data_IF_403907965923
#
_entry.id   IF_403907965923
#
_cell.length_a   1.000
_cell.length_b   1.000
_cell.length_c   1.000
_cell.angle_alpha   90.00
_cell.angle_beta   90.00
_cell.angle_gamma   90.00
#
_symmetry.space_group_name_H-M   'P 1'
#
loop_
_entity.id
_entity.type
_entity.pdbx_description
1 polymer ?
#
# COMPACT_ATOMS: atom_id res chain seq x y z
N UNK A 1 -11.71 -14.47 17.81
CA UNK A 1 -12.07 -12.85 17.73
C UNK A 1 -12.98 -12.17 16.95
N UNK A 2 -13.15 -11.24 17.65
CA UNK A 2 -14.85 -10.41 17.61
C UNK A 2 -14.26 -9.81 15.96
N UNK A 3 -15.45 -9.97 15.12
CA UNK A 3 -15.22 -9.47 13.69
C UNK A 3 -15.48 -7.90 13.62
N UNK A 4 -15.87 -7.35 15.02
CA UNK A 4 -15.94 -5.83 14.67
C UNK A 4 -16.14 -5.47 16.26
N UNK A 5 -15.70 -4.59 16.48
CA UNK A 5 -16.24 -3.58 18.00
C UNK A 5 -14.63 -4.51 18.89
N UNK A 6 -15.03 -4.86 20.51
CA UNK A 6 -14.47 -4.91 21.12
C UNK A 6 -13.81 -6.77 20.81
N UNK A 7 -12.31 -6.68 21.04
CA UNK A 7 -11.84 -8.10 21.23
C UNK A 7 -11.13 -8.63 22.51
N UNK A 8 -10.87 -9.97 22.29
CA UNK A 8 -10.47 -10.60 23.85
C UNK A 8 -8.96 -10.28 24.03
N UNK A 9 -8.43 -10.00 22.97
CA UNK A 9 -6.88 -10.06 23.08
C UNK A 9 -6.50 -9.07 22.54
N UNK A 10 -5.53 -8.09 23.26
CA UNK A 10 -5.10 -6.60 22.67
C UNK A 10 -4.24 -7.08 21.49
N UNK A 11 -4.31 -6.00 20.26
CA UNK A 11 -2.45 -6.19 19.42
C UNK A 11 -1.65 -6.28 19.92
N UNK A 12 -0.58 -6.59 19.33
CA UNK A 12 0.78 -6.69 20.24
C UNK A 12 1.82 -5.38 18.99
N UNK A 13 2.56 -5.09 19.97
CA UNK A 13 3.59 -4.18 19.22
C UNK A 13 4.93 -4.44 19.71
N UNK A 14 5.82 -4.70 18.83
CA UNK A 14 6.90 -6.14 19.07
C UNK A 14 7.51 -5.31 18.90
N UNK A 15 9.20 -4.62 19.84
CA UNK A 15 10.62 -4.41 19.49
C UNK A 15 11.20 -5.25 19.18
N UNK A 16 12.02 -5.36 18.23
CA UNK A 16 13.26 -6.02 18.18
C UNK A 16 14.64 -5.74 19.18
N UNK A 17 14.90 -6.44 20.28
CA UNK A 17 15.84 -6.51 21.39
C UNK A 17 16.75 -7.14 20.89
N UNK A 18 18.38 -7.36 20.65
CA UNK A 18 18.93 -8.32 20.20
C UNK A 18 18.44 -9.63 19.57
N UNK A 19 18.47 -10.93 20.06
CA UNK A 19 17.95 -11.42 19.09
C UNK A 19 16.62 -12.10 19.04
N UNK A 20 15.75 -11.19 19.97
CA UNK A 20 14.46 -11.64 20.70
C UNK A 20 13.27 -9.95 20.54
N UNK A 21 11.86 -10.95 20.52
CA UNK A 21 11.16 -9.69 20.03
C UNK A 21 10.38 -9.43 21.77
N UNK A 22 10.66 -8.33 22.19
CA UNK A 22 9.75 -7.83 23.23
C UNK A 22 8.33 -7.06 22.98
N UNK A 23 7.30 -7.41 23.56
CA UNK A 23 5.91 -6.94 23.32
C UNK A 23 5.27 -5.44 24.46
N UNK A 24 5.56 -4.70 23.95
CA UNK A 24 5.93 -3.30 24.28
C UNK A 24 4.33 -2.90 25.31
N UNK A 25 3.20 -3.73 24.70
CA UNK A 25 2.08 -3.82 25.40
C UNK A 25 1.68 -4.19 26.43
N UNK A 26 2.84 -5.60 26.81
CA UNK A 26 2.88 -6.36 28.28
C UNK A 26 3.26 -5.42 29.47
N UNK A 27 4.33 -4.59 28.77
CA UNK A 27 4.51 -2.97 30.19
C UNK A 27 3.86 -2.05 30.63
N UNK A 28 3.49 -2.59 32.02
CA UNK A 28 2.70 -1.39 32.49
C UNK A 28 2.13 -0.72 32.77
N UNK A 29 3.17 0.58 31.95
CA UNK A 29 2.99 1.90 31.75
C UNK A 29 2.42 2.28 30.44
N UNK A 30 1.79 0.91 29.33
CA UNK A 30 1.35 0.62 28.32
C UNK A 30 -0.14 0.31 28.32
N UNK A 31 -0.59 0.00 29.45
CA UNK A 31 -2.25 -0.71 29.70
C UNK A 31 -3.22 0.35 29.70
N UNK A 32 -3.07 1.95 29.46
CA UNK A 32 -4.03 2.33 29.14
C UNK A 32 -4.13 2.64 27.72
N UNK A 33 -3.24 2.35 26.64
CA UNK A 33 -3.28 2.79 25.40
C UNK A 33 -3.86 0.99 24.89
N UNK A 34 -3.92 0.24 25.26
CA UNK A 34 -4.21 -1.14 24.41
C UNK A 34 -5.28 -0.92 23.61
N UNK A 35 -4.84 -1.65 22.04
CA UNK A 35 -6.11 -1.68 21.28
C UNK A 35 -6.75 -2.89 21.14
N UNK A 36 -7.50 -2.96 21.54
CA UNK A 36 -8.90 -4.22 22.07
C UNK A 36 -9.51 -3.90 21.11
N UNK A 37 -9.84 -3.34 20.16
CA UNK A 37 -10.72 -3.61 18.89
C UNK A 37 -10.31 -4.03 18.02
N UNK A 38 -11.08 -4.57 16.77
CA UNK A 38 -10.72 -5.80 15.86
C UNK A 38 -10.02 -4.65 14.52
N UNK A 39 -8.53 -4.44 14.84
CA UNK A 39 -7.27 -3.93 14.08
C UNK A 39 -7.94 -4.80 12.50
N UNK A 40 -7.48 -3.99 11.51
CA UNK A 40 -7.71 -3.91 10.04
C UNK A 40 -6.67 -4.37 9.43
N UNK A 41 -6.16 -2.91 9.93
CA UNK A 41 -5.20 -2.53 8.71
C UNK A 41 -3.99 -1.23 9.10
N UNK A 42 -2.52 -1.66 9.27
CA UNK A 42 -1.67 -0.63 9.94
C UNK A 42 -0.97 -0.25 8.41
N UNK A 43 -0.06 1.26 9.17
CA UNK A 43 0.85 1.87 8.31
C UNK A 43 1.48 2.31 9.27
N UNK A 44 3.09 2.23 8.77
CA UNK A 44 3.89 3.10 9.55
C UNK A 44 4.36 4.69 9.22
N UNK A 45 4.30 5.53 9.73
CA UNK A 45 3.88 7.14 9.30
C UNK A 45 4.92 7.76 9.82
N UNK A 46 5.80 8.68 9.02
CA UNK A 46 6.75 9.46 9.53
C UNK A 46 6.45 10.81 8.95
N UNK A 47 5.11 11.14 10.36
CA UNK A 47 4.37 12.10 10.08
C UNK A 47 5.18 13.87 10.43
N UNK A 48 6.14 14.04 11.04
CA UNK A 48 7.44 14.66 10.88
C UNK A 48 8.45 14.59 10.32
N UNK A 49 8.64 14.00 9.37
CA UNK A 49 10.02 14.19 8.21
C UNK A 49 11.27 13.67 8.89
N UNK A 50 11.08 13.00 10.65
CA UNK A 50 12.36 13.01 11.02
C UNK A 50 13.45 11.41 10.92
N UNK A 51 12.68 10.81 10.93
CA UNK A 51 12.88 9.36 10.37
C UNK A 51 12.34 8.56 11.61
N UNK A 52 11.37 9.22 12.77
CA UNK A 52 10.64 8.21 13.41
C UNK A 52 9.23 8.34 13.12
N UNK A 53 8.67 6.75 13.12
CA UNK A 53 7.70 6.37 12.59
C UNK A 53 6.76 6.24 13.87
N UNK A 54 5.54 6.61 13.51
CA UNK A 54 4.46 6.29 14.46
C UNK A 54 3.66 5.18 13.64
N UNK A 55 2.80 4.69 14.32
CA UNK A 55 1.95 3.45 13.38
C UNK A 55 0.02 3.54 14.17
N UNK A 56 0.02 4.42 12.60
CA UNK A 56 -1.50 4.23 12.40
C UNK A 56 -2.21 2.71 12.61
N UNK A 57 -3.33 2.35 13.40
CA UNK A 57 -4.06 1.51 13.05
C UNK A 57 -5.51 1.79 12.57
N UNK A 58 -6.15 0.87 11.80
CA UNK A 58 -7.66 1.31 11.40
C UNK A 58 -8.42 0.09 11.87
N UNK A 59 -9.08 0.28 12.83
CA UNK A 59 -10.33 -0.85 13.51
C UNK A 59 -11.63 -0.82 12.97
N UNK A 60 -12.06 -1.47 12.84
CA UNK A 60 -13.64 -2.24 12.63
C UNK A 60 -14.46 -2.09 13.51
N UNK A 61 -15.75 -1.14 13.65
CA UNK A 61 -16.66 -0.61 14.54
C UNK A 61 -15.80 0.27 15.99
N UNK A 62 -14.51 0.28 15.97
CA UNK A 62 -14.14 1.33 16.97
C UNK A 62 -12.90 2.42 16.95
N UNK A 63 -12.03 3.58 18.07
CA UNK A 63 -11.56 4.00 17.28
C UNK A 63 -10.47 3.82 16.90
N UNK A 64 -9.82 4.37 15.60
CA UNK A 64 -8.59 4.28 15.02
C UNK A 64 -7.20 4.71 16.25
N UNK A 65 -6.36 3.86 16.09
CA UNK A 65 -5.09 4.40 16.95
C UNK A 65 -4.07 5.03 15.96
N UNK A 66 -3.21 6.02 16.71
CA UNK A 66 -1.89 6.56 16.20
C UNK A 66 -1.10 6.27 16.67
N UNK A 67 -0.08 5.23 17.01
CA UNK A 67 0.96 5.06 18.17
C UNK A 67 2.42 5.73 17.92
N UNK A 68 2.87 7.02 19.05
CA UNK A 68 4.17 7.44 18.85
C UNK A 68 4.84 6.65 19.98
N UNK A 69 5.78 5.99 19.85
CA UNK A 69 6.84 5.15 20.38
C UNK A 69 7.54 6.17 21.10
N UNK A 70 8.38 6.29 22.37
CA UNK A 70 9.12 7.09 23.14
C UNK A 70 9.82 6.17 23.99
N UNK A 71 11.29 5.83 23.89
CA UNK A 71 11.63 4.65 24.61
C UNK A 71 10.87 2.96 24.47
N UNK A 72 10.14 2.88 25.26
CA UNK A 72 9.29 1.80 25.90
C UNK A 72 7.98 2.20 26.37
N UNK A 73 7.82 3.25 26.13
CA UNK A 73 6.29 3.73 26.71
C UNK A 73 5.98 4.15 24.95
N UNK A 74 4.35 3.72 24.91
CA UNK A 74 3.43 4.13 23.88
C UNK A 74 2.48 5.39 24.29
N UNK A 75 2.22 6.14 23.40
CA UNK A 75 1.18 7.54 23.32
C UNK A 75 0.36 7.16 22.03
N UNK A 76 -0.64 6.86 22.42
CA UNK A 76 -1.93 7.13 21.36
C UNK A 76 -2.30 8.72 21.45
N UNK A 77 -1.86 9.45 20.23
CA UNK A 77 -1.87 10.59 19.55
C UNK A 77 -3.19 10.78 18.30
N UNK A 78 -3.81 9.33 18.73
CA UNK A 78 -5.19 9.58 17.58
C UNK A 78 -5.81 10.90 17.81
N UNK A 79 -6.54 11.09 18.97
CA UNK A 79 -7.41 12.13 19.54
C UNK A 79 -6.82 13.39 19.80
N UNK A 80 -5.66 13.67 19.57
CA UNK A 80 -4.78 15.08 19.97
C UNK A 80 -4.76 15.49 17.98
N UNK A 81 -4.36 14.51 17.18
CA UNK A 81 -4.66 14.18 16.06
C UNK A 81 -5.96 14.35 14.75
N UNK A 82 -7.03 14.34 15.73
CA UNK A 82 -7.78 14.04 15.21
C UNK A 82 -8.45 13.02 14.11
N UNK A 83 -7.24 11.61 14.53
CA UNK A 83 -7.73 10.37 14.00
C UNK A 83 -8.24 9.22 14.53
N UNK A 84 -8.76 9.59 15.52
CA UNK A 84 -9.55 8.73 16.56
C UNK A 84 -10.92 8.22 16.20
N UNK A 85 -11.10 8.32 14.87
CA UNK A 85 -12.50 7.71 14.07
C UNK A 85 -12.77 6.88 14.35
N UNK A 86 -14.24 6.16 14.46
CA UNK A 86 -15.13 4.77 14.87
C UNK A 86 -15.37 5.39 13.59
N UNK A 87 -15.43 3.93 12.75
CA UNK A 87 -15.53 3.42 11.37
C UNK A 87 -15.59 2.28 11.42
N UNK A 88 -16.13 2.10 10.14
CA UNK A 88 -15.58 0.36 9.58
C UNK A 88 -14.62 0.34 8.35
N UNK A 89 -13.36 0.73 9.68
CA UNK A 89 -12.16 0.45 8.89
C UNK A 89 -11.57 -0.59 8.39
N UNK A 90 -10.76 -0.36 6.68
CA UNK A 90 -10.21 -1.50 6.07
C UNK A 90 -8.85 -1.11 6.06
N UNK A 91 -8.52 -0.71 4.49
CA UNK A 91 -6.97 -0.48 4.53
C UNK A 91 -6.66 0.47 4.91
N UNK A 92 -5.45 0.77 4.68
CA UNK A 92 -4.54 2.23 4.93
C UNK A 92 -3.34 2.24 3.97
N UNK A 93 -3.46 2.88 3.20
CA UNK A 93 -2.06 3.55 2.59
C UNK A 93 -0.99 4.70 3.18
N UNK A 94 0.35 4.49 2.86
CA UNK A 94 0.84 6.08 3.59
C UNK A 94 1.87 6.72 2.51
N UNK A 95 2.15 7.41 2.22
CA UNK A 95 2.90 7.82 1.20
C UNK A 95 2.84 9.12 0.74
N UNK A 96 3.83 9.90 -0.29
CA UNK A 96 3.13 11.28 -0.52
C UNK A 96 2.80 11.14 -1.91
N UNK A 97 0.87 11.71 -1.21
CA UNK A 97 -0.08 12.04 -1.80
C UNK A 97 -0.42 13.34 -2.47
N UNK A 98 -0.18 13.87 -1.56
CA UNK A 98 -0.61 15.30 -1.95
C UNK A 98 0.40 16.71 -1.36
N UNK A 99 1.45 16.10 -0.25
CA UNK A 99 1.87 16.92 0.34
C UNK A 99 3.75 16.34 0.51
N UNK A 100 3.80 17.43 0.76
CA UNK A 100 5.86 16.98 0.90
C UNK A 100 6.15 16.19 2.13
N UNK A 101 5.00 15.64 2.83
CA UNK A 101 4.97 14.72 3.65
C UNK A 101 4.06 13.16 3.73
N UNK A 102 4.25 12.93 4.69
CA UNK A 102 3.27 11.31 4.45
C UNK A 102 1.97 12.00 4.91
N UNK A 103 0.99 11.78 3.99
CA UNK A 103 -0.37 11.73 3.58
C UNK A 103 -0.85 10.12 4.00
N UNK A 104 -2.18 9.97 4.78
CA UNK A 104 -3.10 9.20 4.82
C UNK A 104 -4.18 8.67 3.90
N UNK A 105 -4.24 7.96 3.63
CA UNK A 105 -5.73 7.29 2.74
C UNK A 105 -6.00 6.24 3.41
N UNK A 106 -6.95 6.19 4.00
CA UNK A 106 -7.99 5.08 4.91
C UNK A 106 -9.02 4.96 3.94
N UNK A 107 -9.38 3.76 3.67
CA UNK A 107 -10.97 3.26 3.05
C UNK A 107 -11.65 2.59 4.20
N UNK A 108 -12.68 2.90 4.00
CA UNK A 108 -13.89 2.37 4.69
C UNK A 108 -14.90 1.36 4.62
N UNK A 109 -15.89 0.25 5.54
CA UNK A 109 -16.57 0.30 4.91
C UNK A 109 -17.96 0.87 5.50
N UNK A 110 -19.05 0.63 4.91
CA UNK A 110 -20.60 1.70 5.92
C UNK A 110 -20.20 2.90 5.94
N UNK A 111 -19.11 3.78 5.30
CA UNK A 111 -18.60 5.14 5.62
C UNK A 111 -17.71 6.03 4.49
N UNK A 112 -17.64 6.69 4.90
CA UNK A 112 -16.84 7.69 3.84
C UNK A 112 -14.97 7.42 4.34
N UNK A 113 -14.53 7.06 2.85
CA UNK A 113 -12.91 7.12 2.87
C UNK A 113 -12.39 8.60 3.50
N UNK A 114 -11.55 8.47 3.93
CA UNK A 114 -10.36 9.56 4.78
C UNK A 114 -9.14 9.66 4.11
N UNK A 115 -8.77 11.02 3.17
CA UNK A 115 -7.75 11.80 2.81
C UNK A 115 -6.84 12.69 3.64
N UNK A 116 -6.22 11.93 4.93
CA UNK A 116 -5.76 12.71 5.97
C UNK A 116 -4.36 13.58 5.17
N UNK A 117 -4.00 15.01 4.66
CA UNK A 117 -3.48 15.41 4.45
C UNK A 117 -2.42 15.90 5.29
N UNK A 118 -1.18 15.50 5.12
CA UNK A 118 -0.30 16.12 6.72
C UNK A 118 0.10 17.63 6.41
N UNK A 119 -0.16 18.31 7.51
CA UNK A 119 0.52 19.55 7.24
C UNK A 119 1.51 20.23 8.80
N UNK A 120 2.17 19.94 8.10
CA UNK A 120 3.36 20.37 9.09
C UNK A 120 3.15 19.03 10.61
N UNK A 121 3.15 17.82 10.05
CA UNK A 121 3.13 16.90 11.45
C UNK A 121 1.69 16.75 11.81
N UNK A 122 0.43 17.79 11.57
CA UNK A 122 -0.72 18.09 11.74
C UNK A 122 -1.89 17.13 10.51
N UNK A 123 -3.00 16.56 10.79
CA UNK A 123 -3.88 15.93 10.09
C UNK A 123 -4.97 17.09 9.59
N UNK A 124 -5.17 16.84 8.30
CA UNK A 124 -6.69 17.26 8.24
C UNK A 124 -7.25 16.38 6.88
N UNK A 125 -8.72 15.88 7.31
CA UNK A 125 -9.43 15.64 6.04
C UNK A 125 -10.16 15.77 5.13
N UNK A 126 -9.37 15.59 3.93
CA UNK A 126 -9.67 16.56 2.62
C UNK A 126 -10.53 15.50 1.32
N UNK A 127 -10.78 14.18 2.04
CA UNK A 127 -11.32 13.01 1.22
C UNK A 127 -12.58 14.05 0.08
N UNK A 128 -13.24 14.62 0.67
CA UNK A 128 -14.64 15.58 0.18
C UNK A 128 -13.98 16.03 -0.93
N UNK A 129 -12.84 17.39 -0.43
CA UNK A 129 -12.67 18.45 -1.38
C UNK A 129 -11.66 17.39 -2.83
N UNK A 130 -10.91 16.58 -2.28
CA UNK A 130 -10.48 15.90 -3.35
C UNK A 130 -11.20 14.45 -4.32
N UNK A 131 -12.65 14.22 -3.85
CA UNK A 131 -13.23 13.86 -4.59
C UNK A 131 -13.23 12.03 -4.44
N UNK A 132 -12.45 11.71 -3.50
CA UNK A 132 -12.22 9.95 -2.77
C UNK A 132 -12.93 9.87 -1.45
N UNK A 133 -14.10 10.29 -1.00
CA UNK A 133 -14.92 9.81 0.08
C UNK A 133 -15.88 8.69 0.00
N UNK A 134 -16.24 8.65 -1.37
CA UNK A 134 -16.72 7.16 -1.78
C UNK A 134 -17.30 6.01 -1.25
N UNK A 135 -18.51 7.47 -0.35
CA UNK A 135 -19.39 7.23 0.74
C UNK A 135 -20.37 6.28 0.80
N UNK A 136 -20.77 5.38 -0.44
CA UNK A 136 -21.99 4.46 -0.65
C UNK A 136 -21.33 3.20 -0.77
N UNK A 137 -19.83 3.18 -1.01
CA UNK A 137 -19.10 2.03 -1.51
C UNK A 137 -18.68 1.59 0.32
N UNK A 138 -17.98 -0.26 0.03
CA UNK A 138 -17.30 -0.82 0.97
C UNK A 138 -15.81 -1.20 0.47
N UNK A 139 -15.31 -0.26 0.87
CA UNK A 139 -13.73 0.08 1.02
C UNK A 139 -12.97 -1.19 1.40
N UNK A 140 -12.05 -1.99 0.62
CA UNK A 140 -11.59 -3.13 0.77
C UNK A 140 -9.72 -3.02 0.26
N UNK A 141 -9.41 -3.71 -0.10
CA UNK A 141 -7.56 -3.56 -0.98
C UNK A 141 -7.45 -2.40 -1.68
N UNK A 142 -6.53 -1.34 -1.19
CA UNK A 142 -6.27 0.04 -1.58
C UNK A 142 -4.16 0.26 -2.00
N UNK A 143 -3.90 0.26 -2.91
CA UNK A 143 -2.76 0.59 -3.56
C UNK A 143 -2.22 2.16 -4.16
N UNK A 144 -0.52 2.52 -3.74
CA UNK A 144 -0.68 4.23 -4.64
C UNK A 144 0.29 3.22 -5.80
N UNK A 145 0.08 3.80 -6.29
CA UNK A 145 0.87 3.48 -8.25
C UNK A 145 0.84 4.90 -8.93
N UNK A 146 1.67 5.22 -9.51
CA UNK A 146 1.54 6.04 -10.97
C UNK A 146 1.28 5.62 -12.23
N UNK A 147 -0.54 5.42 -12.10
CA UNK A 147 -1.04 4.78 -13.25
C UNK A 147 -0.84 5.59 -14.73
N UNK A 148 -0.28 6.57 -14.76
CA UNK A 148 0.04 6.85 -16.30
C UNK A 148 1.03 7.63 -16.30
N UNK A 149 2.09 7.07 -15.75
CA UNK A 149 3.75 7.24 -15.54
C UNK A 149 4.10 8.73 -15.77
N UNK A 150 3.49 9.66 -14.86
CA UNK A 150 3.58 10.89 -14.51
C UNK A 150 4.76 11.48 -13.69
N UNK A 151 5.20 10.36 -12.68
CA UNK A 151 5.63 10.49 -11.21
C UNK A 151 4.77 11.17 -10.08
N UNK A 152 3.56 10.82 -10.20
CA UNK A 152 2.72 11.04 -9.54
C UNK A 152 1.73 10.40 -8.76
N UNK A 153 2.02 10.16 -7.65
CA UNK A 153 0.77 8.89 -7.33
C UNK A 153 -0.57 9.26 -7.40
N UNK A 154 -1.46 7.89 -8.26
CA UNK A 154 -2.60 8.08 -7.82
C UNK A 154 -3.07 6.94 -7.11
N UNK A 155 -4.46 7.22 -6.27
CA UNK A 155 -4.67 5.52 -5.60
C UNK A 155 -5.85 4.84 -6.00
N UNK A 156 -5.97 3.50 -6.22
CA UNK A 156 -6.54 2.58 -6.67
C UNK A 156 -7.36 1.98 -5.48
N UNK A 157 -8.71 1.83 -5.00
CA UNK A 157 -9.61 1.52 -4.28
C UNK A 157 -10.04 0.45 -5.04
N UNK A 158 -10.69 -1.09 -4.29
CA UNK A 158 -11.22 -2.18 -4.54
C UNK A 158 -12.02 -1.91 -3.40
N UNK A 159 -13.50 -1.78 -3.72
CA UNK A 159 -14.90 -2.00 -3.33
C UNK A 159 -15.36 -3.26 -3.06
N UNK A 160 -16.04 -3.90 -1.48
CA UNK A 160 -16.37 -5.25 -1.63
C UNK A 160 -18.00 -4.98 -2.03
N UNK A 161 -18.00 -5.92 -3.11
CA UNK A 161 -19.52 -6.15 -3.99
C UNK A 161 -19.97 -4.36 -4.50
N UNK A 162 -18.70 -3.70 -4.82
CA UNK A 162 -19.04 -2.39 -5.25
C UNK A 162 -18.07 -1.84 -6.15
N UNK A 163 -18.18 -1.15 -7.07
CA UNK A 163 -17.68 -0.20 -8.10
C UNK A 163 -16.29 -0.23 -7.53
N UNK A 164 -15.18 -1.05 -8.70
CA UNK A 164 -13.79 -0.20 -7.77
C UNK A 164 -13.28 1.00 -8.91
N UNK A 165 -12.75 1.67 -8.06
CA UNK A 165 -12.15 2.74 -8.33
C UNK A 165 -10.07 3.12 -8.89
N UNK A 166 -10.51 3.97 -9.84
CA UNK A 166 -9.01 4.48 -10.06
C UNK A 166 -8.78 5.91 -9.89
N UNK A 167 -8.44 6.18 -9.20
CA UNK A 167 -8.66 7.74 -8.85
C UNK A 167 -7.25 8.70 -9.48
N UNK A 168 -7.37 8.78 -10.66
CA UNK A 168 -6.10 9.78 -11.29
C UNK A 168 -6.23 11.00 -10.43
N UNK A 169 -5.13 11.88 -10.31
CA UNK A 169 -4.46 13.00 -9.22
C UNK A 169 -4.58 14.13 -11.01
N UNK A 170 -5.48 14.84 -10.95
CA UNK A 170 -5.10 16.08 -11.90
C UNK A 170 -5.52 17.41 -10.79
N UNK A 171 -4.36 18.55 -11.28
CA UNK A 171 -4.86 19.41 -10.51
C UNK A 171 -4.83 19.35 -9.20
N UNK A 172 -6.15 19.80 -8.42
CA UNK A 172 -6.48 19.60 -7.23
C UNK A 172 -7.15 18.56 -6.68
N UNK A 173 -7.66 17.76 -7.85
CA UNK A 173 -8.63 16.93 -7.56
C UNK A 173 -8.59 15.78 -8.21
N UNK A 174 -9.25 14.44 -7.97
CA UNK A 174 -8.75 13.02 -7.85
C UNK A 174 -10.14 12.81 -9.49
N UNK A 175 -9.78 12.02 -9.75
CA UNK A 175 -11.10 12.07 -11.35
C UNK A 175 -10.76 10.61 -10.82
N UNK A 176 -12.04 9.90 -10.99
CA UNK A 176 -12.51 7.97 -11.22
C UNK A 176 -11.72 8.03 -13.18
N UNK A 177 -11.07 7.46 -13.28
CA UNK A 177 -10.84 7.25 -14.23
C UNK A 177 -11.81 5.17 -15.17
N UNK A 178 -12.81 5.75 -15.45
CA UNK A 178 -13.83 5.16 -15.42
C UNK A 178 -13.13 4.09 -16.92
N UNK A 179 -12.86 2.54 -16.30
CA UNK A 179 -13.56 1.37 -16.87
C UNK A 179 -14.28 0.24 -16.57
N UNK A 180 -14.79 -0.01 -17.48
CA UNK A 180 -16.05 -1.12 -17.13
C UNK A 180 -15.70 -2.40 -16.98
N UNK A 181 -14.70 -2.65 -17.58
CA UNK A 181 -14.05 -3.90 -17.31
C UNK A 181 -13.53 -4.07 -15.65
N UNK A 182 -12.57 -3.20 -15.35
CA UNK A 182 -11.85 -2.77 -14.46
C UNK A 182 -12.88 -2.89 -13.12
N UNK A 183 -13.98 -1.80 -13.46
CA UNK A 183 -14.86 -1.28 -12.39
C UNK A 183 -15.89 -1.86 -12.00
N UNK A 184 -15.97 -3.24 -12.80
CA UNK A 184 -16.73 -4.45 -12.08
C UNK A 184 -16.85 -4.32 -10.93
N UNK A 185 -18.02 -5.16 -9.66
CA UNK A 185 -17.90 -4.46 -8.71
C UNK A 185 -17.74 -6.86 -8.61
N UNK A 186 -16.33 -6.89 -7.59
CA UNK A 186 -16.11 -8.43 -6.87
C UNK A 186 -16.31 -8.47 -5.57
N UNK A 187 -16.09 -9.53 -5.15
CA UNK A 187 -15.72 -9.64 -3.91
C UNK A 187 -14.29 -9.35 -3.70
N UNK A 188 -13.58 -8.39 -3.68
CA UNK A 188 -12.80 -7.93 -3.61
C UNK A 188 -11.87 -8.18 -1.97
N UNK A 189 -10.39 -8.46 -1.84
CA UNK A 189 -9.59 -8.46 -0.91
C UNK A 189 -8.51 -7.53 -0.65
N UNK A 190 -7.73 -7.98 -1.35
CA UNK A 190 -6.53 -7.20 -1.78
C UNK A 190 -6.14 -6.48 -3.12
N UNK A 191 -5.60 -5.64 -3.37
CA UNK A 191 -5.21 -5.29 -5.02
C UNK A 191 -3.57 -4.05 -4.81
N UNK A 192 -2.77 -5.18 -5.53
CA UNK A 192 -1.50 -4.90 -5.61
C UNK A 192 -1.36 -3.99 -7.23
N UNK A 193 -0.41 -3.15 -7.09
CA UNK A 193 0.33 -3.07 -8.55
C UNK A 193 1.38 -3.10 -8.87
N UNK A 194 2.03 -3.90 -9.56
CA UNK A 194 3.23 -4.20 -9.48
C UNK A 194 3.69 -4.95 -11.46
N UNK A 195 4.82 -4.58 -11.70
CA UNK A 195 5.77 -4.72 -12.99
C UNK A 195 6.06 -6.07 -12.65
N UNK A 196 4.59 -7.13 -13.06
CA UNK A 196 4.78 -8.73 -13.09
C UNK A 196 6.40 -9.14 -14.18
N UNK A 197 5.87 -8.50 -15.12
CA UNK A 197 6.82 -8.96 -16.53
C UNK A 197 7.83 -8.37 -17.06
N UNK A 198 7.98 -7.41 -15.71
CA UNK A 198 9.76 -6.42 -16.33
C UNK A 198 8.86 -5.19 -17.82
N UNK A 199 8.41 -5.52 -18.39
CA UNK A 199 8.02 -4.62 -19.39
C UNK A 199 7.99 -3.00 -18.78
N UNK A 200 8.15 -2.54 -17.97
CA UNK A 200 7.44 -1.36 -17.43
C UNK A 200 6.62 -0.62 -17.54
N UNK A 201 5.45 -1.86 -17.41
CA UNK A 201 4.42 -1.31 -17.05
C UNK A 201 4.19 -1.64 -15.50
N UNK A 202 2.94 -0.93 -14.45
CA UNK A 202 2.48 -1.75 -14.05
C UNK A 202 1.28 -2.46 -14.33
N UNK A 203 0.83 -4.02 -13.65
CA UNK A 203 -0.35 -4.80 -13.58
C UNK A 203 -0.58 -4.55 -12.41
N UNK A 204 -2.34 -4.44 -12.30
CA UNK A 204 -3.09 -4.41 -10.78
C UNK A 204 -3.71 -5.66 -10.90
N UNK A 205 -3.24 -6.14 -9.93
CA UNK A 205 -3.81 -7.91 -9.50
C UNK A 205 -4.99 -7.41 -8.40
N UNK A 206 -6.18 -8.41 -9.01
CA UNK A 206 -7.17 -8.02 -8.09
C UNK A 206 -7.40 -9.50 -7.13
N UNK A 207 -7.26 -9.63 -6.04
CA UNK A 207 -7.39 -10.52 -5.14
C UNK A 207 -8.89 -10.91 -4.73
N UNK A 208 -9.80 -11.90 -4.87
CA UNK A 208 -11.03 -12.27 -4.89
C UNK A 208 -10.99 -13.24 -3.63
N UNK A 209 -12.21 -13.34 -3.00
CA UNK A 209 -12.98 -14.63 -2.18
C UNK A 209 -14.40 -14.93 -2.73
N UNK A 210 -14.13 -16.15 -3.00
CA UNK A 210 -14.63 -16.81 -3.88
C UNK A 210 -15.04 -16.42 -5.07
N UNK A 211 -14.50 -15.81 -6.14
CA UNK A 211 -14.49 -15.31 -7.52
C UNK A 211 -13.00 -15.01 -8.32
N UNK A 212 -12.99 -15.53 -9.61
CA UNK A 212 -11.68 -15.49 -10.29
C UNK A 212 -10.94 -14.07 -9.74
N UNK A 213 -10.17 -14.39 -9.59
CA UNK A 213 -8.88 -12.96 -9.48
C UNK A 213 -8.73 -12.28 -11.17
N UNK A 214 -8.40 -11.55 -10.97
CA UNK A 214 -8.63 -10.54 -12.19
C UNK A 214 -6.67 -9.66 -12.31
N UNK A 215 -6.36 -9.49 -13.53
CA UNK A 215 -4.88 -9.16 -13.63
C UNK A 215 -5.55 -7.56 -14.83
N UNK A 216 -4.94 -6.31 -14.32
CA UNK A 216 -4.82 -5.65 -15.85
C UNK A 216 -3.33 -5.01 -15.72
N UNK A 217 -2.99 -4.82 -17.11
CA UNK A 217 -2.27 -3.55 -17.54
C UNK A 217 -2.51 -2.23 -17.70
N UNK A 218 -2.09 -1.00 -17.28
CA UNK A 218 -2.29 -0.01 -17.51
C UNK A 218 -1.22 0.61 -18.27
N UNK A 219 -1.94 1.19 -19.00
CA UNK A 219 -0.91 1.92 -20.26
C UNK A 219 -1.01 3.51 -20.35
N UNK A 220 0.41 4.36 -20.81
CA UNK A 220 0.48 6.04 -20.43
C UNK A 220 -0.93 6.64 -21.16
N UNK A 221 -1.70 5.81 -21.93
CA UNK A 221 -2.65 6.47 -22.87
C UNK A 221 -4.12 6.23 -21.33
N UNK A 222 -3.86 6.01 -20.61
CA UNK A 222 -4.67 5.41 -19.66
C UNK A 222 -5.99 4.19 -19.87
N UNK A 223 -5.54 3.35 -21.17
CA UNK A 223 -5.83 2.06 -21.37
C UNK A 223 -5.81 1.45 -20.44
N UNK A 224 -6.80 0.19 -20.23
CA UNK A 224 -6.45 -1.26 -19.18
C UNK A 224 -6.90 -2.27 -20.41
N UNK A 225 -5.68 -3.24 -20.01
CA UNK A 225 -6.07 -4.22 -20.74
C UNK A 225 -5.83 -5.33 -19.89
N UNK A 226 -7.28 -6.69 -20.44
CA UNK A 226 -6.94 -7.22 -18.89
C UNK A 226 -6.16 -8.62 -19.73
N UNK A 227 -5.49 -8.80 -18.48
CA UNK A 227 -4.66 -10.12 -18.59
C UNK A 227 -5.32 -11.38 -18.60
N UNK A 228 -4.57 -12.50 -18.85
CA UNK A 228 -5.31 -13.94 -18.77
C UNK A 228 -4.26 -14.81 -17.36
N UNK A 229 -5.01 -14.79 -16.20
CA UNK A 229 -4.17 -15.27 -15.18
C UNK A 229 -3.79 -16.87 -15.37
N UNK A 230 -4.03 -17.42 -15.95
CA UNK A 230 -3.80 -18.81 -16.32
C UNK A 230 -4.23 -19.54 -14.65
N UNK A 231 -3.20 -20.12 -14.24
CA UNK A 231 -3.45 -21.00 -12.24
C UNK A 231 -3.38 -20.04 -11.22
N UNK A 232 -2.86 -17.96 -12.09
CA UNK A 232 -3.57 -17.44 -10.75
C UNK A 232 -5.02 -16.90 -10.77
N UNK A 233 -5.86 -17.65 -11.43
CA UNK A 233 -6.92 -16.86 -11.59
C UNK A 233 -7.76 -17.52 -10.26
N UNK A 234 -7.83 -18.53 -9.80
CA UNK A 234 -8.18 -18.97 -8.00
C UNK A 234 -9.39 -19.06 -8.55
N UNK A 235 -10.37 -19.14 -9.20
CA UNK A 235 -11.61 -19.13 -9.44
C UNK A 235 -12.87 -19.28 -8.00
N UNK A 236 -11.94 -20.79 -7.28
CA UNK A 236 -12.74 -21.26 -5.90
C UNK A 236 -11.63 -20.78 -4.95
N UNK A 237 -10.78 -19.83 -5.07
CA UNK A 237 -9.97 -19.20 -3.61
C UNK A 237 -11.24 -19.02 -3.05
N UNK A 238 -11.03 -18.84 -1.40
CA UNK A 238 -11.46 -17.56 -1.19
C UNK A 238 -10.04 -17.06 -0.29
N UNK A 239 -9.62 -16.11 -1.23
CA UNK A 239 -8.87 -15.60 -0.88
C UNK A 239 -9.02 -13.90 0.33
N UNK A 240 -7.70 -14.34 1.22
CA UNK A 240 -7.60 -13.50 2.42
C UNK A 240 -7.01 -12.46 2.14
N UNK A 241 -5.34 -12.43 1.07
CA UNK A 241 -4.70 -11.42 0.88
C UNK A 241 -3.72 -12.00 -0.01
N UNK A 242 -2.89 -10.79 -0.52
CA UNK A 242 -1.80 -10.90 -1.31
C UNK A 242 -0.30 -10.27 -1.42
N UNK A 243 0.66 -10.81 -1.78
CA UNK A 243 2.07 -9.50 -1.52
C UNK A 243 2.76 -10.47 -2.73
N UNK A 244 3.55 -9.30 -2.47
CA UNK A 244 4.48 -9.29 -3.81
C UNK A 244 6.14 -9.17 -3.11
N UNK A 245 7.03 -9.81 -3.70
CA UNK A 245 8.50 -10.02 -3.72
C UNK A 245 9.22 -10.77 -4.41
N UNK A 246 10.62 -10.26 -5.11
CA UNK A 246 11.26 -11.04 -5.76
C UNK A 246 11.86 -12.13 -4.56
N UNK A 247 11.55 -13.13 -4.35
CA UNK A 247 11.83 -14.28 -3.44
C UNK A 247 13.63 -14.82 -3.49
N UNK A 248 13.23 -15.30 -4.83
CA UNK A 248 14.84 -15.49 -5.24
C UNK A 248 15.76 -14.89 -5.94
N UNK A 249 15.33 -13.91 -6.09
CA UNK A 249 16.23 -12.30 -6.17
C UNK A 249 16.80 -13.09 -7.87
N UNK A 250 16.13 -12.96 -8.52
CA UNK A 250 16.21 -13.11 -10.27
C UNK A 250 15.64 -11.83 -10.91
N UNK A 251 14.95 -10.90 -9.92
CA UNK A 251 14.35 -9.59 -10.59
C UNK A 251 13.42 -9.85 -11.32
N UNK A 252 12.64 -10.71 -11.43
CA UNK A 252 11.44 -11.49 -11.82
C UNK A 252 10.55 -11.45 -10.22
N UNK A 253 9.51 -10.48 -10.10
CA UNK A 253 8.45 -10.44 -8.78
C UNK A 253 7.52 -11.54 -8.67
N UNK A 254 7.68 -12.56 -7.68
CA UNK A 254 6.60 -13.16 -6.90
C UNK A 254 5.20 -12.82 -6.69
N UNK A 255 4.17 -13.48 -6.76
CA UNK A 255 3.24 -13.15 -6.28
C UNK A 255 2.69 -14.29 -5.39
N UNK A 256 2.59 -14.00 -4.03
CA UNK A 256 2.04 -14.73 -3.21
C UNK A 256 0.65 -14.57 -2.73
N UNK A 257 -0.07 -15.55 -2.61
CA UNK A 257 -1.80 -15.21 -2.50
C UNK A 257 -1.95 -16.44 -1.49
N UNK A 258 -2.94 -15.83 -0.27
CA UNK A 258 -3.58 -16.55 0.65
C UNK A 258 -4.86 -16.47 0.49
N UNK A 259 -4.90 -17.91 0.54
CA UNK A 259 -6.83 -18.26 0.62
C UNK A 259 -6.75 -18.76 1.51
N UNK A 260 -8.55 -19.06 2.35
CA UNK A 260 -8.55 -20.18 3.34
C UNK A 260 -9.45 -19.00 4.12
N UNK A 261 -10.27 -18.06 3.57
CA UNK A 261 -11.23 -17.29 5.22
C UNK A 261 -12.34 -18.19 5.24
N UNK A 262 -12.81 -18.77 5.27
CA UNK A 262 -14.33 -19.64 5.50
C UNK A 262 -13.61 -21.17 5.83
N UNK A 263 -12.20 -21.69 5.17
CA UNK A 263 -12.00 -23.19 5.51
C UNK A 263 -9.93 -23.12 5.31
N UNK A 264 -9.95 -24.33 4.93
CA UNK A 264 -8.41 -24.73 4.99
C UNK A 264 -8.47 -24.57 3.40
N UNK A 265 -7.39 -23.90 2.55
CA UNK A 265 -6.68 -23.92 0.96
C UNK A 265 -5.37 -23.38 1.65
N UNK A 266 -4.98 -23.79 0.00
CA UNK A 266 -3.16 -24.20 0.06
C UNK A 266 -2.71 -22.11 0.29
N UNK A 267 -1.32 -21.92 0.45
CA UNK A 267 -1.07 -20.41 0.18
C UNK A 267 -0.74 -20.87 -1.57
N UNK A 268 -0.54 -19.98 -2.42
CA UNK A 268 -0.06 -19.92 -3.77
C UNK A 268 0.97 -19.13 -3.97
N UNK A 269 1.87 -19.72 -4.71
CA UNK A 269 3.20 -18.63 -5.32
C UNK A 269 3.14 -18.90 -6.79
N UNK A 270 3.07 -17.70 -7.00
CA UNK A 270 2.93 -17.37 -8.62
C UNK A 270 4.27 -16.98 -9.17
N UNK A 271 5.00 -16.58 -10.38
CA UNK A 271 5.55 -16.58 -11.14
C UNK A 271 5.46 -15.51 -12.80
N UNK A 272 5.29 -14.73 -13.37
CA UNK A 272 5.35 -14.81 -14.40
C UNK A 272 6.55 -15.37 -15.27
N UNK A 273 5.82 -16.22 -16.01
CA UNK A 273 6.65 -17.00 -17.33
C UNK A 273 7.12 -15.80 -18.67
N UNK A 274 8.48 -15.37 -18.49
CA UNK A 274 8.77 -14.46 -18.90
C UNK A 274 9.41 -15.20 -20.15
N UNK A 275 9.39 -14.93 -21.27
CA UNK A 275 10.15 -15.32 -22.54
C UNK A 275 11.40 -14.41 -23.23
N UNK A 276 11.66 -13.26 -22.70
CA UNK A 276 12.55 -12.39 -22.92
C UNK A 276 13.06 -11.90 -21.97
N UNK A 277 14.61 -11.46 -22.12
CA UNK A 277 15.18 -11.07 -21.55
C UNK A 277 15.07 -9.88 -21.05
N UNK A 278 14.25 -9.25 -20.06
CA UNK A 278 14.19 -7.62 -19.79
C UNK A 278 15.43 -7.32 -18.71
N UNK A 279 15.45 -5.60 -18.54
CA UNK A 279 16.21 -5.44 -17.82
C UNK A 279 15.88 -4.78 -16.46
N UNK A 280 16.22 -4.63 -15.49
CA UNK A 280 15.10 -4.19 -14.35
C UNK A 280 16.23 -3.13 -13.77
N UNK A 281 15.38 -2.87 -12.61
CA UNK A 281 16.27 -1.83 -11.06
C UNK A 281 15.12 -1.82 -9.93
N UNK A 282 15.92 -2.66 -9.20
CA UNK A 282 15.19 -2.56 -7.83
C UNK A 282 16.09 -1.68 -6.88
N UNK A 283 15.15 -0.46 -6.26
CA UNK A 283 15.77 0.66 -5.25
C UNK A 283 15.12 0.01 -4.07
N UNK A 284 15.89 -0.07 -2.95
CA UNK A 284 15.96 0.11 -1.02
C UNK A 284 15.98 0.88 -0.35
N UNK A 285 15.74 2.19 -0.38
CA UNK A 285 15.90 3.32 0.16
C UNK A 285 16.12 2.65 1.66
N UNK A 286 16.92 3.30 2.25
CA UNK A 286 17.03 2.91 3.65
C UNK A 286 17.35 4.44 4.84
N UNK A 287 16.80 4.39 5.87
CA UNK A 287 17.14 5.58 6.49
C UNK A 287 18.42 5.34 6.89
N UNK A 288 18.97 6.18 7.97
CA UNK A 288 20.44 6.53 8.76
C UNK A 288 20.83 5.66 9.54
N UNK A 289 19.31 4.60 10.03
CA UNK A 289 19.35 4.32 10.83
C UNK A 289 19.19 2.09 10.27
N UNK A 290 19.89 2.31 9.26
CA UNK A 290 19.85 0.91 8.05
C UNK A 290 18.53 0.45 8.30
N UNK A 291 17.01 0.65 8.52
CA UNK A 291 15.50 0.46 8.26
C UNK A 291 15.20 0.89 7.00
N UNK A 292 14.23 0.04 6.56
CA UNK A 292 14.16 0.31 5.53
C UNK A 292 12.66 1.73 5.79
N UNK A 293 13.19 3.17 4.58
CA UNK A 293 12.84 4.03 4.36
C UNK A 293 11.09 4.32 3.92
N UNK A 294 10.50 3.64 4.94
CA UNK A 294 8.68 3.49 4.06
C UNK A 294 8.15 4.40 4.06
N UNK A 295 7.57 5.05 3.19
CA UNK A 295 6.08 6.06 2.69
C UNK A 295 7.37 7.29 1.68
N UNK A 296 8.74 7.00 2.01
CA UNK A 296 9.87 7.45 0.96
C UNK A 296 8.69 6.96 -0.82
N UNK A 297 9.29 8.42 -1.26
CA UNK A 297 8.71 7.96 -3.36
C UNK A 297 10.52 8.05 -4.01
N UNK A 298 10.20 6.93 -4.93
CA UNK A 298 11.47 6.34 -5.37
C UNK A 298 10.64 6.92 -7.03
N UNK A 299 11.67 7.77 -7.80
CA UNK A 299 11.16 7.92 -9.43
C UNK A 299 12.12 7.64 -9.97
N UNK A 300 12.17 6.72 -10.99
CA UNK A 300 12.62 6.79 -12.59
C UNK A 300 12.05 7.52 -13.71
N UNK A 301 13.40 8.14 -13.86
CA UNK A 301 12.96 9.39 -15.25
C UNK A 301 13.94 8.52 -16.41
N UNK A 302 13.55 8.68 -17.41
CA UNK A 302 13.98 8.34 -18.57
C UNK A 302 13.70 9.02 -19.62
N UNK A 303 14.15 8.92 -21.04
CA UNK A 303 13.87 9.18 -22.38
C UNK A 303 12.24 8.64 -22.94
N UNK A 304 11.75 7.83 -22.14
CA UNK A 304 9.85 7.45 -21.98
C UNK A 304 9.24 7.53 -21.27
N UNK A 305 9.62 7.71 -20.12
CA UNK A 305 8.69 8.06 -18.83
C UNK A 305 9.14 8.83 -17.59
N UNK A 306 8.28 9.01 -16.62
CA UNK A 306 8.57 9.42 -15.07
C UNK A 306 7.58 8.49 -14.54
N UNK A 307 8.55 7.91 -13.84
CA UNK A 307 7.11 6.47 -12.96
C UNK A 307 7.79 6.70 -11.72
N UNK A 308 6.93 7.00 -10.93
CA UNK A 308 6.91 7.21 -9.39
C UNK A 308 6.61 5.75 -8.75
N UNK A 309 7.34 5.17 -7.84
CA UNK A 309 6.39 4.23 -6.97
C UNK A 309 7.36 4.43 -5.27
N UNK A 310 6.04 4.06 -4.19
CA UNK A 310 6.33 4.74 -2.62
C UNK A 310 6.75 3.31 -2.22
N UNK A 311 7.83 3.45 -1.59
CA UNK A 311 7.99 2.50 -0.59
C UNK A 311 7.31 1.87 0.34
N UNK A 312 6.62 1.27 0.64
CA UNK A 312 5.65 0.10 1.06
C UNK A 312 5.79 0.71 2.60
N UNK A 313 4.87 1.59 3.17
CA UNK A 313 4.12 1.58 4.58
C UNK A 313 3.02 1.10 4.95
N UNK A 314 2.46 0.60 4.04
CA UNK A 314 1.14 0.13 4.41
C UNK A 314 0.13 0.11 3.42
N UNK A 315 0.13 -1.46 2.63
CA UNK A 315 -0.01 -2.10 1.61
C UNK A 315 -1.48 -2.39 1.66
N UNK A 316 -2.46 -1.59 1.59
CA UNK A 316 -3.76 -1.71 1.86
C UNK A 316 -4.20 -2.60 2.93
N UNK A 317 -4.82 -3.47 2.45
CA UNK A 317 -5.64 -4.72 3.09
C UNK A 317 -5.17 -6.03 3.36
N UNK A 318 -4.73 -6.15 4.64
CA UNK A 318 -4.27 -8.02 4.82
C UNK A 318 -2.84 -8.58 4.24
N UNK A 319 -1.87 -7.10 3.72
CA UNK A 319 -0.63 -7.62 3.20
C UNK A 319 0.34 -6.63 3.61
N UNK A 320 1.37 -7.51 3.02
CA UNK A 320 2.91 -5.93 3.34
C UNK A 320 3.71 -6.51 2.04
N UNK A 321 4.00 -5.14 0.95
CA UNK A 321 4.95 -5.41 0.28
C UNK A 321 6.21 -5.60 0.99
N UNK A 322 7.35 -6.25 -0.06
CA UNK A 322 8.46 -5.64 0.37
C UNK A 322 8.75 -4.32 0.24
N UNK A 323 9.67 -3.84 0.96
CA UNK A 323 10.50 -2.06 1.13
C UNK A 323 11.40 -2.09 -0.22
N UNK A 324 11.19 -2.30 -1.40
CA UNK A 324 12.16 -2.21 -2.69
C UNK A 324 10.86 -1.29 -3.58
N UNK A 325 11.02 -0.54 -4.56
CA UNK A 325 10.55 -0.06 -5.44
C UNK A 325 11.48 -0.60 -6.69
N UNK A 326 11.07 -1.91 -7.12
CA UNK A 326 10.97 -2.18 -8.68
C UNK A 326 10.32 -1.60 -9.78
N UNK A 327 11.10 -1.89 -10.39
CA UNK A 327 10.99 -1.15 -12.54
C UNK A 327 11.49 -2.24 -13.03
N UNK A 328 10.87 -2.61 -13.91
CA UNK A 328 11.05 -3.18 -15.22
C UNK A 328 11.57 -1.76 -16.26
N UNK A 329 12.46 -2.39 -17.15
CA UNK A 329 13.41 -1.15 -18.20
C UNK A 329 12.87 -1.90 -19.37
N UNK A 330 12.10 -0.82 -20.39
CA UNK A 330 11.24 -0.88 -21.47
C UNK A 330 12.81 -1.24 -22.47
N UNK A 331 12.44 -1.56 -23.18
CA UNK A 331 13.61 -1.56 -24.53
C UNK A 331 13.47 -0.24 -25.32
N UNK A 332 14.87 0.03 -25.45
CA UNK A 332 15.43 1.13 -26.00
C UNK A 332 15.19 2.40 -24.79
N UNK A 333 14.47 2.35 -23.64
CA UNK A 333 14.82 3.34 -22.37
C UNK A 333 15.98 3.04 -22.30
N UNK A 334 16.40 4.32 -21.87
CA UNK A 334 17.77 5.15 -21.56
C UNK A 334 17.98 6.10 -20.80
N UNK A 335 18.97 6.98 -20.51
CA UNK A 335 18.85 8.53 -19.75
C UNK A 335 18.59 8.35 -18.22
N UNK A 336 18.58 6.94 -17.57
CA UNK A 336 18.30 6.44 -16.25
C UNK A 336 18.58 7.34 -15.69
N UNK A 337 17.69 8.25 -14.63
CA UNK A 337 17.96 8.75 -13.48
C UNK A 337 16.88 8.14 -12.31
N UNK A 338 17.53 8.18 -11.40
CA UNK A 338 16.48 7.99 -9.99
C UNK A 338 16.64 9.12 -9.36
N UNK A 339 15.26 9.84 -8.92
CA UNK A 339 14.95 10.84 -7.72
C UNK A 339 14.39 9.58 -6.37
N UNK A 340 14.90 10.18 -5.40
CA UNK A 340 14.08 9.35 -4.37
C UNK A 340 14.12 10.60 -3.44
N UNK A 341 12.68 10.92 -3.16
CA UNK A 341 11.69 11.64 -1.54
C UNK A 341 11.96 10.89 -0.58
N UNK A 342 12.68 11.80 0.49
CA UNK A 342 12.64 11.12 1.93
C UNK A 342 11.15 11.67 2.21
N UNK A 343 10.93 10.71 3.72
CA UNK A 343 9.99 11.04 4.45
C UNK A 343 9.73 12.90 4.95
N UNK A 344 10.99 13.37 4.60
CA UNK A 344 11.08 15.00 5.07
C UNK A 344 10.68 15.70 4.25
N UNK A 345 10.24 15.50 2.94
CA UNK A 345 10.23 16.06 1.68
C UNK A 345 11.50 16.02 0.89
N UNK A 346 13.33 16.09 1.16
CA UNK A 346 13.89 16.62 1.00
C UNK A 346 13.75 15.78 -0.78
N UNK A 347 14.50 15.90 -1.68
CA UNK A 347 14.22 14.88 -3.06
C UNK A 347 15.81 14.75 -3.26
N UNK A 348 16.69 13.74 -3.31
CA UNK A 348 17.98 13.30 -3.58
C UNK A 348 17.95 12.91 -5.04
N UNK A 349 18.78 13.17 -5.89
CA UNK A 349 19.45 12.05 -7.58
C UNK A 349 20.10 11.62 -7.03
N UNK A 350 20.28 9.80 -7.61
CA UNK A 350 20.93 8.88 -7.63
C UNK A 350 21.46 8.29 -9.01
N UNK A 351 22.68 7.81 -9.00
CA UNK A 351 23.21 7.74 -10.35
C UNK A 351 22.94 6.01 -10.59
N UNK A 352 22.55 5.57 -11.11
CA UNK A 352 22.19 4.33 -11.93
C UNK A 352 23.79 3.46 -12.25
N UNK A 353 24.24 2.54 -11.18
CA UNK A 353 26.06 2.19 -11.70
C UNK A 353 25.54 0.66 -12.41
N UNK A 354 24.86 0.22 -12.35
CA UNK A 354 24.45 -0.93 -13.25
C UNK A 354 23.16 -1.86 -13.03
N UNK A 355 22.22 -2.07 -14.30
CA UNK A 355 21.29 -2.92 -14.30
C UNK A 355 21.29 -4.06 -13.78
N UNK A 356 19.63 -4.89 -13.58
CA UNK A 356 20.01 -6.11 -13.00
C UNK A 356 20.76 -6.56 -11.60
N UNK A 357 20.20 -5.42 -10.35
CA UNK A 357 20.70 -5.01 -9.37
C UNK A 357 19.71 -4.54 -8.42
N UNK A 358 19.86 -5.15 -7.04
CA UNK A 358 19.42 -4.35 -6.04
C UNK A 358 20.14 -3.18 -5.04
#
# INVERSE_FOLDING_TARGET
>A
DSFSGKKIYADRLLDSHENTYIDLFEDNINKDVLNVTAGRSVACVDRMGNGKYSVYVSNYGGRSRFYTINGTKIIDEAPKLNLDKITGGRAIIAGHILSERMDIFASNERGPNFLYKNINGNFVNVAKRYGVEDKNQNGRGTVLSDLLYRGKLDIISGNWQGYHRLYILRKNKFLDLMDFSFNRPSKVRTIIAADFDNDGYDEIFINNIGQSNRLFKIKENGLLEKIVLRNAVLSNGFGTGAAVADIDKDGILELLVSNGESFKQPLNLFKANIKENFSYLRIKPVTKYNAPARGSTVTLKSNLRTHAKTIDAGSGYLCQMEPVAHFGIREGEKDLEILIKWTDGQTQPFKIKELNKE
#
